data_IF_949166221155
#
_entry.id   IF_949166221155
#
_cell.length_a   1.000
_cell.length_b   1.000
_cell.length_c   1.000
_cell.angle_alpha   90.00
_cell.angle_beta   90.00
_cell.angle_gamma   90.00
#
_symmetry.space_group_name_H-M   'P 1'
#
loop_
_entity.id
_entity.type
_entity.pdbx_description
1 polymer ?
#
# COMPACT_ATOMS: atom_id res chain seq x y z
N UNK A 1 -31.72 -25.52 -2.55
CA UNK A 1 -31.76 -25.66 -2.89
C UNK A 1 -30.48 -25.92 -2.67
N UNK A 2 -30.70 -25.86 -2.92
CA UNK A 2 -30.00 -26.24 -2.85
C UNK A 2 -29.89 -25.86 -3.54
N UNK A 3 -30.34 -26.13 -3.37
CA UNK A 3 -29.48 -26.88 -3.80
C UNK A 3 -29.04 -26.05 -4.32
N UNK A 4 -29.92 -26.56 -4.82
CA UNK A 4 -29.12 -26.34 -4.73
C UNK A 4 -28.94 -26.17 -5.16
N UNK A 5 -28.81 -25.79 -4.68
CA UNK A 5 -29.00 -25.19 -5.01
C UNK A 5 -27.87 -25.36 -4.48
N UNK A 6 -27.32 -25.46 -4.58
CA UNK A 6 -26.25 -25.26 -4.26
C UNK A 6 -25.46 -25.98 -4.90
N UNK A 7 -25.27 -26.48 -5.88
CA UNK A 7 -24.42 -27.03 -6.81
C UNK A 7 -24.09 -26.55 -7.76
N UNK A 8 -24.61 -26.11 -8.50
CA UNK A 8 -24.16 -24.97 -9.71
C UNK A 8 -23.84 -24.19 -9.60
N UNK A 9 -23.99 -23.51 -8.54
CA UNK A 9 -23.15 -21.87 -7.69
C UNK A 9 -21.72 -22.31 -7.87
N UNK A 10 -21.49 -23.57 -7.36
CA UNK A 10 -20.18 -23.75 -7.15
C UNK A 10 -19.02 -23.54 -8.11
N UNK A 11 -19.72 -24.20 -9.71
CA UNK A 11 -18.92 -24.01 -11.19
C UNK A 11 -18.80 -22.55 -11.16
N UNK A 12 -20.05 -21.86 -11.14
CA UNK A 12 -19.56 -20.57 -11.65
C UNK A 12 -19.22 -19.86 -10.46
N UNK A 13 -18.96 -19.97 -9.27
CA UNK A 13 -17.69 -19.63 -8.26
C UNK A 13 -16.60 -19.70 -9.35
N UNK A 14 -16.21 -20.51 -9.73
CA UNK A 14 -14.71 -21.26 -10.31
C UNK A 14 -14.32 -20.37 -11.40
N UNK A 15 -15.24 -19.98 -12.55
CA UNK A 15 -15.07 -19.26 -13.10
C UNK A 15 -14.69 -17.54 -12.90
N UNK A 16 -15.44 -17.37 -11.96
CA UNK A 16 -15.63 -16.00 -11.98
C UNK A 16 -14.36 -15.51 -11.57
N UNK A 17 -13.86 -14.09 -11.79
CA UNK A 17 -12.63 -13.26 -12.04
C UNK A 17 -12.80 -13.18 -10.19
N UNK A 18 -11.87 -13.16 -9.81
CA UNK A 18 -10.96 -13.15 -8.38
C UNK A 18 -9.79 -12.98 -8.10
N UNK A 19 -9.83 -11.74 -7.17
CA UNK A 19 -8.34 -11.29 -6.32
C UNK A 19 -8.59 -11.88 -4.90
N UNK A 20 -7.49 -12.10 -4.59
CA UNK A 20 -7.53 -12.86 -3.12
C UNK A 20 -6.12 -12.43 -2.53
N UNK A 21 -6.41 -10.93 -1.71
CA UNK A 21 -5.06 -11.02 -0.89
C UNK A 21 -4.79 -12.13 0.28
N UNK A 22 -3.85 -12.69 0.13
CA UNK A 22 -3.46 -13.74 1.03
C UNK A 22 -2.73 -13.77 2.19
N UNK A 23 -2.09 -12.57 2.19
CA UNK A 23 -1.04 -11.70 3.07
C UNK A 23 -0.53 -10.48 2.90
N UNK A 24 -0.37 -9.87 3.69
CA UNK A 24 -0.23 -7.84 3.86
C UNK A 24 0.94 -8.31 4.64
N UNK A 25 2.27 -7.26 3.96
CA UNK A 25 3.46 -7.35 4.94
C UNK A 25 3.88 -5.95 4.93
N UNK A 26 4.70 -5.41 5.84
CA UNK A 26 5.65 -4.58 5.62
C UNK A 26 7.15 -5.08 5.29
N UNK A 27 7.70 -4.41 3.92
CA UNK A 27 9.22 -5.14 3.53
C UNK A 27 10.17 -4.39 4.19
N UNK A 28 9.62 -3.14 4.38
CA UNK A 28 10.57 -2.26 5.01
C UNK A 28 10.17 -0.83 5.60
N UNK A 29 10.71 0.08 6.40
CA UNK A 29 10.01 0.77 6.66
C UNK A 29 10.87 1.39 7.65
N UNK A 30 11.02 3.08 7.37
CA UNK A 30 11.54 4.02 7.81
C UNK A 30 11.37 5.24 7.93
N UNK A 31 11.36 5.87 9.11
CA UNK A 31 10.82 7.23 9.51
C UNK A 31 11.84 8.17 10.23
N UNK A 32 12.35 9.07 9.76
CA UNK A 32 12.69 10.43 10.48
C UNK A 32 12.65 11.52 11.32
N UNK A 33 12.76 11.78 12.33
CA UNK A 33 12.36 12.91 12.73
C UNK A 33 13.85 13.66 13.37
N UNK A 34 14.63 14.40 12.49
CA UNK A 34 15.64 14.84 12.70
C UNK A 34 16.16 16.12 13.40
N UNK A 35 15.37 16.76 13.49
CA UNK A 35 15.73 17.95 14.08
C UNK A 35 14.37 18.25 15.17
N UNK A 36 13.82 17.08 15.86
CA UNK A 36 12.71 16.86 17.18
C UNK A 36 13.89 17.41 18.18
N UNK A 37 13.05 18.19 18.91
CA UNK A 37 11.89 18.74 19.56
C UNK A 37 11.89 20.02 18.99
N UNK A 38 13.00 20.90 18.30
CA UNK A 38 12.79 22.08 17.56
C UNK A 38 11.44 22.32 16.44
N UNK A 39 11.52 21.01 15.55
CA UNK A 39 11.25 20.67 14.79
C UNK A 39 9.54 21.06 14.82
N UNK A 40 9.07 20.77 16.55
CA UNK A 40 7.78 20.35 17.03
C UNK A 40 7.17 21.84 17.60
N UNK A 41 8.33 22.81 17.23
CA UNK A 41 6.94 24.38 17.80
C UNK A 41 7.22 24.56 16.53
N UNK A 42 6.47 26.38 16.60
CA UNK A 42 5.29 27.15 15.67
C UNK A 42 6.51 26.87 14.78
N UNK A 43 5.70 26.76 13.38
CA UNK A 43 6.25 27.19 12.23
C UNK A 43 5.81 28.74 11.47
N UNK A 44 6.75 28.88 10.75
CA UNK A 44 6.44 30.52 10.08
C UNK A 44 5.98 30.48 8.81
N UNK A 45 5.83 29.00 8.17
CA UNK A 45 5.06 29.14 6.81
C UNK A 45 4.89 27.52 6.73
N UNK A 46 3.61 26.74 5.94
CA UNK A 46 3.62 25.47 5.64
C UNK A 46 4.75 25.06 5.35
N UNK A 47 5.07 23.50 5.63
CA UNK A 47 6.34 22.90 5.18
C UNK A 47 6.18 22.60 3.71
N UNK A 48 6.88 22.20 3.01
CA UNK A 48 6.52 21.52 1.62
C UNK A 48 6.59 20.34 1.65
N UNK A 49 5.34 19.95 1.24
CA UNK A 49 5.31 18.42 1.30
C UNK A 49 5.53 17.66 0.40
N UNK A 50 6.40 17.06 0.44
CA UNK A 50 6.75 16.26 -0.86
C UNK A 50 6.36 14.72 -0.86
N UNK A 51 5.44 13.78 -2.12
CA UNK A 51 5.93 12.60 -1.36
C UNK A 51 5.66 11.82 -2.90
N UNK A 52 6.02 10.95 -3.15
CA UNK A 52 6.30 9.98 -4.51
C UNK A 52 5.68 8.58 -4.39
N UNK A 53 5.06 8.14 -5.04
CA UNK A 53 4.53 7.17 -5.07
C UNK A 53 4.74 5.75 -6.22
N UNK A 54 5.10 5.25 -5.86
CA UNK A 54 5.32 3.66 -6.61
C UNK A 54 4.82 2.63 -6.75
N UNK A 55 4.68 1.81 -7.81
CA UNK A 55 4.11 0.72 -7.72
C UNK A 55 5.12 -0.78 -8.51
N UNK A 56 5.44 -2.03 -7.65
CA UNK A 56 6.19 -2.56 -8.20
C UNK A 56 5.53 -3.86 -8.02
N UNK A 57 5.12 -5.02 -8.94
CA UNK A 57 4.83 -6.59 -9.11
C UNK A 57 5.86 -7.73 -9.42
N UNK A 58 5.95 -8.48 -9.04
CA UNK A 58 6.05 -9.30 -9.67
C UNK A 58 5.75 -10.70 -9.37
N UNK A 59 5.61 -11.61 -10.70
CA UNK A 59 4.46 -12.72 -10.19
C UNK A 59 5.81 -14.41 -9.41
N UNK A 60 5.11 -14.90 -8.94
CA UNK A 60 6.01 -15.57 -7.61
C UNK A 60 5.28 -16.90 -7.54
N UNK A 61 4.77 -17.13 -8.60
CA UNK A 61 3.77 -19.05 -8.67
C UNK A 61 2.20 -18.51 -10.00
N UNK A 62 2.04 -19.48 -10.31
CA UNK A 62 1.40 -19.68 -11.05
C UNK A 62 0.11 -18.35 -11.43
N UNK A 63 -0.46 -18.06 -10.06
CA UNK A 63 -1.34 -17.33 -10.05
C UNK A 63 -1.23 -16.30 -8.84
N UNK A 64 -0.02 -16.28 -8.27
CA UNK A 64 0.40 -15.67 -7.47
C UNK A 64 1.33 -14.74 -7.94
N UNK A 65 1.24 -13.33 -7.12
CA UNK A 65 1.70 -11.99 -7.60
C UNK A 65 1.79 -11.26 -6.20
N UNK A 66 3.30 -10.85 -6.19
CA UNK A 66 3.45 -10.03 -4.55
C UNK A 66 3.56 -8.42 -5.48
N UNK A 67 2.86 -7.49 -4.96
CA UNK A 67 2.61 -6.04 -5.14
C UNK A 67 2.99 -5.20 -4.28
N UNK A 68 3.98 -4.29 -4.54
CA UNK A 68 4.17 -3.21 -3.71
C UNK A 68 4.05 -2.15 -3.62
N UNK A 69 3.48 -1.36 -2.55
CA UNK A 69 3.69 -0.03 -2.39
C UNK A 69 4.76 0.57 -2.33
N UNK A 70 5.47 1.29 -3.10
CA UNK A 70 7.04 2.61 -2.55
C UNK A 70 6.49 3.59 -2.10
N UNK A 71 5.99 4.22 -0.83
CA UNK A 71 5.88 5.62 -0.63
C UNK A 71 6.95 6.25 -0.35
N UNK A 72 7.24 7.51 -0.46
CA UNK A 72 8.70 8.36 0.03
C UNK A 72 8.26 9.72 -0.02
N UNK A 73 7.96 10.16 1.67
CA UNK A 73 7.40 11.30 1.53
C UNK A 73 8.70 12.44 2.65
N UNK A 74 8.35 13.70 2.56
CA UNK A 74 9.18 14.52 3.67
C UNK A 74 8.21 15.67 3.62
N UNK A 75 8.77 16.45 4.90
CA UNK A 75 8.02 17.34 5.20
C UNK A 75 8.87 18.39 5.33
N UNK A 76 9.42 19.55 4.41
CA UNK A 76 10.51 20.78 4.88
C UNK A 76 11.34 19.75 3.94
N UNK A 77 12.34 20.94 4.20
CA UNK A 77 13.67 20.40 3.88
C UNK A 77 14.94 20.94 4.06
N UNK A 78 16.47 20.23 4.04
CA UNK A 78 17.33 20.91 4.69
C UNK A 78 17.26 20.65 6.01
N UNK A 79 17.91 22.20 6.67
CA UNK A 79 17.74 22.33 7.84
C UNK A 79 16.14 22.62 8.56
N UNK A 80 15.72 22.82 7.67
CA UNK A 80 14.13 22.74 8.15
C UNK A 80 13.22 21.63 7.95
N UNK A 81 13.79 20.19 7.49
CA UNK A 81 13.19 19.43 7.51
C UNK A 81 12.50 18.96 8.64
N UNK A 82 11.25 18.55 8.67
CA UNK A 82 10.22 18.25 9.71
C UNK A 82 10.55 16.98 10.34
N UNK A 83 10.26 15.57 9.16
CA UNK A 83 10.06 14.62 9.23
C UNK A 83 10.48 14.01 7.54
N UNK A 84 10.99 12.76 7.47
CA UNK A 84 11.11 12.40 6.34
C UNK A 84 10.94 10.62 6.44
N UNK A 85 9.95 9.74 5.31
CA UNK A 85 9.50 8.26 5.62
C UNK A 85 10.09 7.40 4.01
N UNK A 86 9.90 6.52 4.38
CA UNK A 86 9.98 5.66 3.30
C UNK A 86 9.30 4.20 3.86
N UNK A 87 8.38 3.54 2.68
CA UNK A 87 7.76 2.60 3.40
C UNK A 87 7.41 1.82 2.12
N UNK A 88 8.08 0.22 2.01
CA UNK A 88 8.14 -0.23 1.37
C UNK A 88 6.78 -1.66 1.76
N UNK A 89 5.32 -1.70 1.13
CA UNK A 89 4.26 -2.12 2.02
C UNK A 89 3.90 -2.96 0.64
N UNK A 90 3.48 -4.51 0.98
CA UNK A 90 3.22 -5.13 -0.01
C UNK A 90 2.23 -6.27 0.63
N UNK A 91 2.04 -6.57 -0.77
CA UNK A 91 0.69 -7.76 -0.53
C UNK A 91 0.98 -9.23 -1.54
N UNK A 92 0.84 -10.68 -0.83
CA UNK A 92 0.44 -11.64 -1.61
C UNK A 92 -1.08 -11.75 -2.11
N UNK A 93 -0.76 -11.67 -4.04
CA UNK A 93 -2.52 -11.89 -4.24
C UNK A 93 -2.41 -12.91 -5.05
N UNK A 94 -3.42 -13.97 -5.12
CA UNK A 94 -3.66 -14.88 -5.54
C UNK A 94 -4.74 -14.27 -6.58
N UNK A 95 -4.26 -14.52 -7.89
CA UNK A 95 -5.65 -14.24 -8.91
C UNK A 95 -6.22 -15.38 -9.92
N UNK A 96 -7.31 -15.28 -10.09
CA UNK A 96 -7.97 -16.56 -10.85
C UNK A 96 -9.03 -16.07 -11.70
N UNK A 97 -8.89 -16.78 -13.02
CA UNK A 97 -10.06 -16.25 -13.87
C UNK A 97 -9.57 -14.86 -14.19
N UNK A 98 -9.07 -14.15 -14.77
CA UNK A 98 -8.20 -12.79 -14.81
C UNK A 98 -7.80 -12.64 -16.07
N UNK A 99 -8.77 -12.22 -17.25
CA UNK A 99 -8.65 -12.46 -18.64
C UNK A 99 -7.03 -11.87 -18.83
N UNK A 100 -6.52 -12.25 -19.52
CA UNK A 100 -4.91 -11.60 -20.22
C UNK A 100 -4.63 -10.14 -20.60
N UNK A 101 -5.76 -9.33 -21.40
CA UNK A 101 -5.90 -8.15 -21.17
C UNK A 101 -5.87 -7.31 -19.92
N UNK A 102 -6.91 -8.17 -19.02
CA UNK A 102 -6.71 -7.11 -17.88
C UNK A 102 -5.79 -7.55 -16.59
N UNK A 103 -5.03 -8.39 -16.94
CA UNK A 103 -4.17 -8.74 -15.63
C UNK A 103 -3.01 -7.48 -15.71
N UNK A 104 -2.54 -6.48 -16.02
CA UNK A 104 -2.15 -5.61 -16.42
C UNK A 104 -2.97 -4.41 -15.09
N UNK A 105 -3.77 -4.01 -15.76
CA UNK A 105 -4.08 -3.34 -14.58
C UNK A 105 -4.94 -3.69 -13.09
N UNK A 106 -5.09 -4.84 -13.26
CA UNK A 106 -5.25 -5.97 -12.22
C UNK A 106 -4.45 -5.59 -11.03
N UNK A 107 -3.54 -5.95 -11.52
CA UNK A 107 -2.13 -6.34 -10.48
C UNK A 107 -1.41 -4.42 -10.57
N UNK A 108 -1.68 -3.63 -11.41
CA UNK A 108 -0.87 -2.75 -11.23
C UNK A 108 -1.86 -1.04 -10.50
N UNK A 109 -3.35 -1.74 -10.54
CA UNK A 109 -4.31 -0.69 -10.27
C UNK A 109 -5.16 -1.34 -8.62
N UNK A 110 -5.56 -2.89 -9.28
CA UNK A 110 -6.50 -3.70 -8.29
C UNK A 110 -6.02 -3.69 -6.63
N UNK A 111 -4.62 -4.26 -7.24
CA UNK A 111 -3.92 -4.59 -6.02
C UNK A 111 -3.32 -3.87 -4.96
N UNK A 112 -3.02 -2.53 -6.12
CA UNK A 112 -2.10 -1.19 -4.95
C UNK A 112 -3.38 -0.62 -3.97
N UNK A 113 -4.69 -0.82 -4.63
CA UNK A 113 -6.20 -0.28 -4.34
C UNK A 113 -6.32 -1.02 -2.75
N UNK A 114 -6.08 -2.25 -2.56
CA UNK A 114 -6.22 -2.82 -1.46
C UNK A 114 -5.08 -2.70 -0.52
N UNK A 115 -4.26 -2.43 -1.12
CA UNK A 115 -3.02 -2.03 -0.20
C UNK A 115 -2.77 -0.68 0.42
N UNK A 116 -3.30 0.69 -0.03
CA UNK A 116 -2.74 1.67 0.25
C UNK A 116 -3.84 2.17 1.83
N UNK A 117 -4.89 2.12 2.18
CA UNK A 117 -5.10 2.28 3.65
C UNK A 117 -4.22 1.76 4.52
N UNK A 118 -3.35 0.39 4.36
CA UNK A 118 -2.70 -0.22 5.36
C UNK A 118 -1.46 0.43 5.29
N UNK A 119 -1.06 0.54 4.27
CA UNK A 119 0.09 1.60 3.96
C UNK A 119 -0.12 2.96 4.53
N UNK A 120 -0.99 3.82 3.86
CA UNK A 120 -1.54 5.27 5.00
C UNK A 120 -1.60 5.37 6.39
N UNK A 121 -2.09 4.31 6.64
CA UNK A 121 -1.93 3.53 8.35
C UNK A 121 -0.53 3.91 8.96
N UNK A 122 0.08 3.00 8.36
CA UNK A 122 1.08 3.14 8.97
C UNK A 122 2.22 4.02 8.97
N UNK A 123 2.04 5.10 7.69
CA UNK A 123 2.72 6.32 8.08
C UNK A 123 2.07 7.58 8.58
N UNK A 124 0.71 7.43 9.04
CA UNK A 124 0.33 8.48 9.58
C UNK A 124 0.05 8.09 11.21
N UNK A 125 0.33 7.05 11.64
CA UNK A 125 0.58 6.16 13.11
C UNK A 125 2.32 6.78 13.40
N UNK A 126 2.94 6.87 12.45
CA UNK A 126 4.24 6.82 12.52
C UNK A 126 4.71 8.57 12.45
N UNK A 127 3.89 9.59 11.63
CA UNK A 127 3.67 11.06 12.01
C UNK A 127 3.36 11.47 12.96
N UNK A 128 2.36 10.59 13.20
CA UNK A 128 1.55 10.92 14.95
C UNK A 128 2.41 11.07 16.06
N UNK A 129 3.17 9.61 15.69
CA UNK A 129 4.55 9.25 16.87
C UNK A 129 5.37 10.08 16.56
N UNK A 130 5.66 10.95 15.68
CA UNK A 130 6.69 11.56 15.59
C UNK A 130 5.87 13.15 16.67
N UNK A 131 5.02 13.55 16.66
CA UNK A 131 4.45 14.67 17.53
C UNK A 131 3.83 15.62 16.43
N UNK A 132 3.70 15.41 15.20
CA UNK A 132 2.96 15.69 14.04
C UNK A 132 1.61 15.28 14.05
N UNK A 133 1.05 16.14 13.40
CA UNK A 133 -0.69 16.09 12.94
C UNK A 133 -0.84 15.00 11.86
N UNK A 134 -1.14 13.74 11.50
CA UNK A 134 -1.58 12.87 11.22
C UNK A 134 -1.47 13.05 9.41
#
# INVERSE_FOLDING_TARGET
MADGQGNGNGAQADTAPSINAMVQYTKDFSFENPNAPRSLGPQEKPPNIAIQVNVNARQVAEADFEVNILLEGSAGEGAGLLFKFELDYAGLFRLRNIAPNDMHPVVMIECPRLLFPFARQIIADAVRGGGFPP
#
